data_IF_167405777629
#
_entry.id   IF_167405777629
#
_cell.length_a   1.000
_cell.length_b   1.000
_cell.length_c   1.000
_cell.angle_alpha   90.00
_cell.angle_beta   90.00
_cell.angle_gamma   90.00
#
_symmetry.space_group_name_H-M   'P 1'
#
loop_
_entity.id
_entity.type
_entity.pdbx_description
1 polymer ?
#
# COMPACT_ATOMS: atom_id res chain seq x y z
N UNK A 1 -16.78 -1.80 20.80
CA UNK A 1 -15.78 -1.13 22.26
C UNK A 1 -14.57 -2.48 21.86
N UNK A 2 -13.53 -1.60 21.85
CA UNK A 2 -12.04 -1.68 21.84
C UNK A 2 -11.58 -3.11 22.80
N UNK A 3 -12.05 -2.50 24.28
CA UNK A 3 -11.93 -3.89 24.95
C UNK A 3 -12.44 -5.40 25.12
N UNK A 4 -13.95 -5.01 24.80
CA UNK A 4 -14.74 -6.65 24.14
C UNK A 4 -14.24 -7.48 23.40
N UNK A 5 -13.34 -6.68 21.89
CA UNK A 5 -13.34 -7.30 20.81
C UNK A 5 -11.80 -7.78 21.44
N UNK A 6 -10.96 -7.18 22.02
CA UNK A 6 -9.59 -7.92 22.34
C UNK A 6 -9.99 -9.45 23.87
N UNK A 7 -10.89 -8.93 24.70
CA UNK A 7 -11.36 -10.17 25.16
C UNK A 7 -11.79 -11.26 24.46
N UNK A 8 -12.61 -10.85 23.35
CA UNK A 8 -13.05 -11.98 22.71
C UNK A 8 -11.87 -12.40 21.90
N UNK A 9 -10.89 -11.98 21.23
CA UNK A 9 -9.81 -12.25 20.48
C UNK A 9 -9.30 -13.42 21.49
N UNK A 10 -9.22 -13.31 22.56
CA UNK A 10 -8.16 -14.05 23.75
C UNK A 10 -9.31 -15.25 23.82
N UNK A 11 -10.12 -14.88 24.40
CA UNK A 11 -11.40 -16.20 24.17
C UNK A 11 -10.93 -16.99 22.82
N UNK A 12 -10.84 -16.37 21.91
CA UNK A 12 -10.57 -17.53 20.29
C UNK A 12 -9.39 -18.09 20.51
N UNK A 13 -8.76 -17.17 20.52
CA UNK A 13 -7.24 -17.76 20.88
C UNK A 13 -6.96 -18.91 21.70
N UNK A 14 -7.56 -19.07 22.99
CA UNK A 14 -7.28 -19.56 24.09
C UNK A 14 -7.88 -20.78 23.50
N UNK A 15 -9.05 -20.95 22.82
CA UNK A 15 -9.78 -22.02 22.24
C UNK A 15 -8.65 -23.06 21.00
N UNK A 16 -7.99 -22.20 20.77
CA UNK A 16 -7.50 -22.64 19.36
C UNK A 16 -6.53 -23.50 20.00
N UNK A 17 -5.67 -23.20 21.59
CA UNK A 17 -4.88 -24.05 22.32
C UNK A 17 -5.59 -25.64 22.44
N UNK A 18 -6.68 -25.48 22.59
CA UNK A 18 -7.40 -26.80 23.38
C UNK A 18 -7.56 -27.60 21.81
N UNK A 19 -8.36 -26.64 20.89
CA UNK A 19 -9.10 -27.22 19.76
C UNK A 19 -7.86 -27.27 18.49
N UNK A 20 -7.46 -27.66 17.79
CA UNK A 20 -6.03 -27.74 16.49
C UNK A 20 -7.30 -27.48 15.50
N UNK A 21 -8.44 -27.69 15.57
CA UNK A 21 -9.37 -27.25 14.29
C UNK A 21 -9.78 -25.71 14.20
N UNK A 22 -9.36 -25.35 15.27
CA UNK A 22 -9.46 -23.41 15.76
C UNK A 22 -8.36 -23.23 15.71
N UNK A 23 -6.96 -23.31 15.71
CA UNK A 23 -5.80 -22.65 16.15
C UNK A 23 -5.74 -21.50 14.97
N UNK A 24 -5.24 -20.80 16.14
CA UNK A 24 -4.65 -19.84 15.23
C UNK A 24 -2.88 -19.44 14.97
N UNK A 25 -2.13 -20.18 13.85
CA UNK A 25 -0.40 -20.52 13.74
C UNK A 25 -0.71 -19.05 13.97
N UNK A 26 -0.89 -17.88 13.51
CA UNK A 26 -0.33 -16.90 12.89
C UNK A 26 -1.15 -15.35 12.71
N UNK A 27 -0.76 -14.46 13.17
CA UNK A 27 -1.86 -13.21 13.08
C UNK A 27 -0.41 -11.97 11.88
N UNK A 28 -1.31 -11.60 10.94
CA UNK A 28 -0.96 -10.32 10.09
C UNK A 28 -1.49 -8.83 10.64
N UNK A 29 -0.95 -8.41 11.28
CA UNK A 29 -0.85 -6.97 11.14
C UNK A 29 -0.76 -6.33 9.87
N UNK A 30 -1.63 -5.53 9.41
CA UNK A 30 -1.77 -4.70 8.18
C UNK A 30 -1.67 -3.59 8.37
N UNK A 31 -0.87 -2.41 8.33
CA UNK A 31 -0.72 -1.01 8.62
C UNK A 31 -0.50 -0.26 7.26
N UNK A 32 -1.40 0.56 6.97
CA UNK A 32 -1.29 1.43 5.95
C UNK A 32 -0.79 3.04 5.92
N UNK A 33 0.42 3.27 5.57
CA UNK A 33 1.34 4.28 5.53
C UNK A 33 0.25 5.90 5.14
N UNK A 34 -0.47 5.70 4.57
CA UNK A 34 -1.34 6.70 4.39
C UNK A 34 -2.56 7.00 5.58
N UNK A 35 -2.50 6.33 6.76
CA UNK A 35 -3.32 6.29 7.52
C UNK A 35 -2.57 6.57 8.73
N UNK A 36 -3.41 7.65 10.08
CA UNK A 36 -2.33 7.76 11.22
C UNK A 36 -2.88 6.20 12.07
N UNK A 37 -1.89 6.18 12.49
CA UNK A 37 -1.87 5.07 13.42
C UNK A 37 -2.86 5.35 15.00
N UNK A 38 -4.27 4.82 14.58
CA UNK A 38 -5.04 5.35 16.10
C UNK A 38 -4.91 4.55 17.19
N UNK A 39 -5.46 5.37 17.74
CA UNK A 39 -4.70 5.64 19.59
C UNK A 39 -5.63 5.34 19.89
N UNK A 40 -5.40 4.50 21.88
CA UNK A 40 -6.00 4.47 22.62
C UNK A 40 -5.56 4.48 23.77
N UNK A 41 -6.67 5.49 24.31
CA UNK A 41 -6.37 5.76 25.83
C UNK A 41 -7.15 5.03 26.79
N UNK A 42 -6.18 4.54 27.42
CA UNK A 42 -6.94 3.66 29.04
C UNK A 42 -7.37 4.53 29.94
N UNK A 43 -8.35 4.43 30.15
CA UNK A 43 -8.83 5.59 31.60
C UNK A 43 -8.53 5.68 32.81
N UNK A 44 -7.71 4.41 32.91
CA UNK A 44 -6.71 4.36 34.06
C UNK A 44 -5.45 5.16 33.85
N UNK A 45 -5.03 5.21 32.77
CA UNK A 45 -3.08 5.18 32.87
C UNK A 45 -3.14 6.66 31.65
N UNK A 46 -2.18 7.49 32.08
CA UNK A 46 -1.79 8.17 31.48
C UNK A 46 -0.91 7.46 29.71
N UNK A 47 -0.88 6.62 29.66
CA UNK A 47 -0.30 6.32 28.42
C UNK A 47 -1.19 5.99 27.04
N UNK A 48 -0.61 6.64 26.03
CA UNK A 48 -1.75 6.73 24.83
C UNK A 48 -0.74 5.58 24.26
N UNK A 49 -1.42 4.48 23.97
CA UNK A 49 -0.83 3.51 22.80
C UNK A 49 -1.55 3.35 21.79
N UNK A 50 -0.92 2.57 20.60
CA UNK A 50 -2.07 2.18 19.48
C UNK A 50 -3.19 1.17 19.33
N UNK A 51 -4.00 1.60 19.19
CA UNK A 51 -5.30 0.74 19.67
C UNK A 51 -5.21 -0.77 19.39
N UNK A 52 -4.58 -1.12 18.44
CA UNK A 52 -4.15 -2.44 17.79
C UNK A 52 -2.98 -3.04 18.95
N UNK A 53 -2.64 -2.15 19.47
CA UNK A 53 -1.41 -2.76 20.53
C UNK A 53 -2.25 -4.22 21.11
N UNK A 54 -3.20 -3.34 21.94
CA UNK A 54 -3.78 -4.23 23.14
C UNK A 54 -4.22 -5.27 22.71
N UNK A 55 -4.62 -5.87 21.16
CA UNK A 55 -5.21 -7.11 20.28
C UNK A 55 -3.88 -7.40 20.40
N UNK A 56 -2.73 -7.39 20.02
CA UNK A 56 -1.44 -7.64 19.90
C UNK A 56 -1.03 -8.75 21.12
N UNK A 57 -1.37 -7.72 22.08
CA UNK A 57 -0.72 -8.02 23.33
C UNK A 57 -1.24 -9.63 24.11
N UNK A 58 -2.50 -9.50 23.26
CA UNK A 58 -3.56 -10.69 23.98
C UNK A 58 -3.06 -11.82 23.12
N UNK A 59 -2.75 -11.67 22.10
CA UNK A 59 -1.91 -12.67 20.87
C UNK A 59 -1.00 -12.95 21.54
N UNK A 60 0.12 -12.37 21.88
CA UNK A 60 1.15 -12.35 22.18
C UNK A 60 1.56 -13.20 23.60
N UNK A 61 0.71 -13.23 24.68
CA UNK A 61 0.50 -13.40 25.81
C UNK A 61 -0.43 -15.03 25.56
N UNK A 62 -0.95 -15.17 24.60
CA UNK A 62 -1.34 -16.59 24.10
C UNK A 62 -0.34 -17.48 23.41
N UNK A 63 0.84 -16.45 23.19
CA UNK A 63 2.29 -17.18 22.27
C UNK A 63 1.97 -17.63 20.87
N UNK A 64 0.87 -16.70 19.99
CA UNK A 64 0.53 -16.99 19.18
C UNK A 64 1.50 -15.63 18.53
N UNK A 65 2.48 -16.00 17.44
CA UNK A 65 2.97 -15.52 16.44
C UNK A 65 2.32 -14.24 15.69
N UNK A 66 3.01 -12.74 15.61
CA UNK A 66 2.59 -12.09 14.32
C UNK A 66 3.44 -11.28 13.91
N UNK A 67 3.17 -11.37 12.23
CA UNK A 67 3.91 -10.30 11.53
C UNK A 67 3.41 -8.96 10.62
N UNK A 68 4.02 -8.32 10.73
CA UNK A 68 3.50 -6.48 10.43
C UNK A 68 4.20 -6.51 8.81
N UNK A 69 2.48 -6.52 8.00
CA UNK A 69 2.58 -5.98 6.75
C UNK A 69 2.53 -3.99 6.74
N UNK A 70 3.56 -3.70 6.47
CA UNK A 70 3.22 -2.05 5.82
C UNK A 70 3.10 -1.76 4.43
N UNK A 71 1.96 -1.52 4.37
CA UNK A 71 1.34 -1.19 2.68
C UNK A 71 1.22 -0.25 2.41
N UNK A 72 1.37 0.91 1.31
CA UNK A 72 1.12 1.80 0.58
C UNK A 72 2.72 2.85 0.74
N UNK A 73 3.72 2.25 0.38
CA UNK A 73 5.14 3.08 0.70
C UNK A 73 4.88 4.15 -0.67
N UNK A 74 4.11 3.81 -1.76
CA UNK A 74 3.84 5.37 -2.89
C UNK A 74 3.49 6.42 -2.06
N UNK A 75 2.24 6.06 -1.57
CA UNK A 75 2.06 7.85 -0.80
C UNK A 75 2.98 8.65 0.06
N UNK A 76 4.18 8.34 0.13
CA UNK A 76 5.17 9.11 0.83
C UNK A 76 6.47 9.93 -0.29
N UNK A 77 7.31 10.58 0.26
CA UNK A 77 8.28 11.02 -0.64
C UNK A 77 9.13 9.95 0.09
N UNK A 78 10.76 9.62 -1.01
CA UNK A 78 11.62 9.11 -1.02
C UNK A 78 12.13 9.17 0.79
N UNK A 79 12.33 10.32 1.04
CA UNK A 79 12.88 10.97 2.22
C UNK A 79 12.23 10.42 3.62
N UNK A 80 10.50 10.74 3.61
CA UNK A 80 10.01 10.51 4.23
C UNK A 80 9.25 8.74 4.56
N UNK A 81 9.75 8.22 3.11
CA UNK A 81 9.30 6.73 3.53
C UNK A 81 10.02 5.81 4.80
N UNK A 82 10.99 5.78 4.70
CA UNK A 82 12.19 5.30 5.96
C UNK A 82 11.57 5.96 7.18
N UNK A 83 11.54 6.89 7.33
CA UNK A 83 10.68 7.74 8.69
C UNK A 83 9.86 7.12 8.71
N UNK A 84 8.53 7.27 8.27
CA UNK A 84 7.27 6.56 8.19
C UNK A 84 7.12 4.84 8.73
N UNK A 85 8.19 4.17 7.97
CA UNK A 85 8.21 2.88 8.37
C UNK A 85 9.02 2.65 9.78
N UNK A 86 10.02 3.89 10.06
CA UNK A 86 10.13 3.45 11.82
C UNK A 86 9.05 3.56 12.56
N UNK A 87 8.14 4.83 12.44
CA UNK A 87 7.67 5.34 13.17
C UNK A 87 5.98 4.18 13.39
N UNK A 88 6.21 3.41 12.49
CA UNK A 88 5.09 2.05 12.68
C UNK A 88 5.85 1.01 13.36
N UNK A 89 7.01 0.89 13.01
CA UNK A 89 7.76 -0.34 13.73
C UNK A 89 7.70 0.10 15.47
N UNK A 90 8.28 1.24 15.37
CA UNK A 90 8.51 2.05 17.11
C UNK A 90 7.07 1.80 17.60
N UNK A 91 5.88 2.21 16.72
CA UNK A 91 4.54 2.53 17.67
C UNK A 91 4.19 0.95 18.05
N UNK A 92 4.54 -0.04 17.24
CA UNK A 92 3.70 -1.16 17.09
C UNK A 92 4.89 -2.25 17.98
N UNK A 93 6.15 -1.16 18.41
CA UNK A 93 7.29 -1.92 18.61
C UNK A 93 7.58 -3.11 18.36
N UNK A 94 7.30 -3.43 17.14
CA UNK A 94 8.30 -4.85 16.16
C UNK A 94 9.29 -4.36 15.63
N UNK A 95 10.13 -6.10 15.58
CA UNK A 95 11.12 -5.92 15.45
C UNK A 95 10.80 -5.97 13.74
N UNK A 96 11.97 -5.16 13.26
CA UNK A 96 12.40 -5.17 11.67
C UNK A 96 12.54 -6.44 11.25
N UNK A 97 13.28 -8.11 11.90
CA UNK A 97 13.04 -9.15 11.46
C UNK A 97 11.23 -9.60 10.93
N UNK A 98 10.92 -9.10 11.82
CA UNK A 98 9.08 -9.54 11.72
C UNK A 98 7.99 -8.59 10.67
N UNK A 99 8.75 -7.06 9.91
CA UNK A 99 7.88 -6.47 9.56
C UNK A 99 8.52 -6.53 8.09
N UNK A 100 7.45 -6.26 6.82
CA UNK A 100 7.77 -6.17 5.47
C UNK A 100 6.85 -5.35 4.75
N UNK A 101 8.18 -4.41 4.17
CA UNK A 101 6.66 -3.15 3.70
C UNK A 101 6.28 -3.77 1.71
N UNK A 102 5.30 -4.14 2.20
CA UNK A 102 4.44 -4.40 0.65
C UNK A 102 3.24 -2.85 -0.17
N UNK A 103 3.77 -3.14 -1.37
CA UNK A 103 2.83 -2.36 -2.32
C UNK A 103 1.30 -3.17 -2.95
N UNK A 104 0.28 -2.28 -2.12
CA UNK A 104 -0.62 -3.16 -2.44
C UNK A 104 -1.55 -1.97 -3.55
N UNK A 105 -0.77 -0.99 -4.28
CA UNK A 105 -1.36 -0.28 -5.08
C UNK A 105 -0.87 -0.24 -6.16
N UNK A 106 -1.34 -0.70 -7.67
CA UNK A 106 -0.96 -0.32 -9.08
C UNK A 106 -0.70 1.00 -8.98
N UNK A 107 0.32 1.82 -8.95
CA UNK A 107 -0.21 3.28 -8.99
C UNK A 107 -0.57 3.59 -10.75
N UNK A 108 -1.38 3.52 -10.94
CA UNK A 108 -1.78 4.53 -12.65
C UNK A 108 -1.81 5.46 -12.68
N UNK A 109 -0.66 5.83 -12.98
CA UNK A 109 -0.16 7.36 -13.14
C UNK A 109 -1.57 7.94 -14.27
N UNK A 110 -1.89 8.88 -14.59
CA UNK A 110 -2.71 9.34 -15.53
C UNK A 110 -1.99 10.29 -16.10
N UNK A 111 -1.75 9.41 -17.77
CA UNK A 111 -1.09 10.15 -18.57
C UNK A 111 -2.13 11.42 -18.95
N UNK A 112 -1.46 13.21 -18.33
CA UNK A 112 -1.49 14.41 -18.76
C UNK A 112 -2.01 13.79 -20.26
N UNK A 113 -3.06 13.91 -20.94
CA UNK A 113 -3.71 14.00 -22.55
C UNK A 113 -3.52 16.00 -21.74
N UNK A 114 -2.79 16.34 -22.33
CA UNK A 114 -2.56 18.17 -22.66
C UNK A 114 -3.52 18.08 -23.60
N UNK A 115 -4.83 18.55 -22.91
CA UNK A 115 -5.36 19.23 -23.80
C UNK A 115 -4.86 20.55 -24.40
N UNK A 116 -4.18 20.59 -25.73
CA UNK A 116 -4.21 21.83 -26.45
C UNK A 116 -5.19 21.83 -27.30
N UNK A 117 -6.41 23.09 -26.26
CA UNK A 117 -7.06 23.40 -26.72
C UNK A 117 -7.41 25.03 -25.76
N UNK A 118 -6.94 26.05 -26.48
CA UNK A 118 -7.60 26.72 -27.25
C UNK A 118 -6.46 27.94 -27.96
N UNK A 119 -6.08 28.29 -29.05
CA UNK A 119 -5.51 29.69 -29.67
C UNK A 119 -6.10 29.83 -30.78
N UNK A 120 -6.47 30.41 -31.42
CA UNK A 120 -6.53 30.70 -32.68
C UNK A 120 -7.53 32.57 -32.77
N UNK A 121 -6.48 33.32 -32.33
CA UNK A 121 -7.58 34.60 -32.87
C UNK A 121 -7.37 35.16 -34.50
N UNK A 122 -8.48 34.66 -34.87
CA UNK A 122 -8.54 35.31 -36.07
C UNK A 122 -8.36 37.08 -36.01
N UNK A 123 -7.55 37.70 -36.92
CA UNK A 123 -6.97 38.82 -37.39
C UNK A 123 -6.51 38.11 -38.76
N UNK A 124 -6.43 39.83 -39.31
CA UNK A 124 -5.68 39.96 -40.19
C UNK A 124 -5.85 39.09 -41.87
N UNK A 125 -6.29 39.44 -42.83
CA UNK A 125 -6.04 40.64 -43.53
C UNK A 125 -5.69 40.65 -44.95
N UNK A 126 -6.24 41.22 -46.16
CA UNK A 126 -6.41 41.14 -47.61
C UNK A 126 -5.12 41.66 -48.06
N UNK A 127 -4.88 40.71 -49.25
CA UNK A 127 -4.09 41.48 -49.85
C UNK A 127 -3.99 40.35 -51.03
N UNK A 128 -4.12 40.72 -52.64
CA UNK A 128 -3.96 40.13 -53.83
C UNK A 128 -3.20 39.90 -55.20
N UNK A 129 -2.40 39.24 -55.34
CA UNK A 129 -1.31 39.22 -56.60
C UNK A 129 -1.29 37.54 -57.09
N UNK A 130 -1.10 37.49 -58.50
CA UNK A 130 -1.49 36.38 -59.33
C UNK A 130 -0.05 35.51 -59.85
N UNK A 131 -0.07 34.77 -59.89
CA UNK A 131 0.36 33.43 -61.11
C UNK A 131 0.94 32.20 -60.84
N UNK A 132 0.82 31.21 -62.06
CA UNK A 132 1.31 29.88 -62.81
C UNK A 132 1.28 28.90 -61.42
N UNK A 133 0.45 28.01 -61.68
CA UNK A 133 0.99 26.48 -61.94
C UNK A 133 2.02 25.59 -61.25
N UNK A 134 1.74 24.58 -60.46
CA UNK A 134 1.87 23.43 -60.13
C UNK A 134 1.12 23.09 -59.46
N UNK A 135 -0.06 21.75 -60.00
CA UNK A 135 -1.26 21.10 -59.86
C UNK A 135 -0.20 19.42 -58.79
N UNK A 136 0.59 19.78 -58.24
CA UNK A 136 1.05 18.84 -57.75
C UNK A 136 -0.19 18.10 -56.31
N UNK A 137 -1.23 17.09 -56.71
CA UNK A 137 -2.08 16.67 -55.93
C UNK A 137 -1.48 15.82 -55.05
N UNK A 138 -0.81 16.14 -53.97
CA UNK A 138 -0.30 16.06 -52.53
C UNK A 138 -1.72 15.65 -51.66
N UNK A 139 -2.34 14.86 -51.86
CA UNK A 139 -3.31 14.36 -51.12
C UNK A 139 -2.59 14.24 -49.83
N UNK A 140 -3.31 15.02 -48.70
CA UNK A 140 -2.55 14.72 -47.33
C UNK A 140 -2.35 13.64 -47.01
N UNK A 141 -0.98 12.59 -46.60
CA UNK A 141 -0.93 11.85 -45.77
C UNK A 141 -1.73 12.22 -44.52
N UNK A 142 -2.85 11.62 -44.25
CA UNK A 142 -3.67 11.45 -42.89
C UNK A 142 -2.82 10.62 -42.29
N UNK A 143 -1.41 11.25 -41.61
CA UNK A 143 -1.30 10.65 -40.35
C UNK A 143 -2.35 10.54 -39.37
N UNK A 144 -3.69 10.02 -39.33
CA UNK A 144 -4.79 10.07 -38.28
C UNK A 144 -3.55 9.62 -37.47
N UNK A 145 -3.51 11.15 -36.21
CA UNK A 145 -2.97 11.12 -35.55
C UNK A 145 -3.78 9.97 -34.35
N UNK A 146 -3.12 8.73 -34.70
CA UNK A 146 -3.79 7.72 -33.38
C UNK A 146 -2.83 8.42 -31.91
N UNK A 147 -3.57 8.92 -31.26
CA UNK A 147 -3.19 9.53 -29.75
C UNK A 147 -2.37 8.52 -29.51
N UNK A 148 -1.29 8.47 -29.65
CA UNK A 148 -0.28 7.58 -28.84
C UNK A 148 -0.82 7.28 -27.41
N UNK A 149 -2.07 6.75 -26.65
CA UNK A 149 -2.25 6.06 -25.84
C UNK A 149 -1.08 5.29 -24.76
N UNK A 150 -0.21 5.83 -24.38
CA UNK A 150 0.63 5.35 -23.43
C UNK A 150 -0.15 5.17 -22.68
N UNK A 151 -0.03 3.36 -22.35
CA UNK A 151 -0.31 2.27 -21.49
C UNK A 151 -0.47 3.04 -20.56
N UNK A 152 -1.23 2.79 -19.39
CA UNK A 152 -1.12 3.57 -17.87
C UNK A 152 0.31 2.82 -17.25
N UNK A 153 1.28 2.94 -16.70
CA UNK A 153 2.40 2.74 -15.94
C UNK A 153 2.05 2.17 -14.69
N UNK A 154 1.64 0.67 -14.34
CA UNK A 154 0.66 -0.01 -13.43
C UNK A 154 2.44 -0.29 -12.97
N UNK A 155 2.50 0.35 -11.66
CA UNK A 155 3.62 0.01 -10.75
C UNK A 155 3.37 -1.62 -10.67
N UNK A 156 4.49 -2.48 -10.94
CA UNK A 156 4.39 -4.13 -10.30
C UNK A 156 4.41 -3.56 -8.92
N UNK A 157 3.26 -5.12 -8.08
CA UNK A 157 3.19 -5.30 -6.50
C UNK A 157 4.68 -5.98 -6.83
N UNK A 158 4.89 -5.29 -5.67
CA UNK A 158 6.52 -5.49 -4.89
C UNK A 158 6.23 -5.85 -3.23
N UNK A 159 6.95 -6.68 -2.55
CA UNK A 159 7.02 -7.15 -1.37
C UNK A 159 5.65 -8.09 -0.83
N UNK A 160 4.88 -9.08 -1.59
CA UNK A 160 4.42 -9.83 -1.40
C UNK A 160 5.04 -11.16 -1.62
N UNK A 161 6.18 -11.45 -2.10
CA UNK A 161 6.83 -12.69 -1.79
C UNK A 161 7.54 -12.89 -0.28
N UNK A 162 8.21 -11.32 0.03
CA UNK A 162 8.86 -10.91 0.98
C UNK A 162 8.28 -11.44 2.10
N UNK A 163 6.94 -10.82 2.19
CA UNK A 163 5.87 -11.21 3.07
C UNK A 163 5.48 -12.82 3.64
N UNK A 164 5.42 -13.44 2.46
CA UNK A 164 5.34 -14.48 2.16
C UNK A 164 5.90 -15.75 2.66
N UNK A 165 7.71 -15.03 3.06
CA UNK A 165 8.83 -15.94 3.23
C UNK A 165 8.62 -15.42 4.43
N UNK A 166 8.73 -14.61 5.17
CA UNK A 166 8.44 -14.27 6.72
C UNK A 166 7.83 -14.96 7.53
N UNK A 167 6.13 -15.12 6.84
CA UNK A 167 5.02 -15.95 7.36
C UNK A 167 5.67 -17.44 7.32
N UNK A 168 6.09 -17.81 6.16
CA UNK A 168 6.85 -19.51 6.30
C UNK A 168 7.82 -19.33 6.98
N UNK A 169 9.26 -18.44 7.05
CA UNK A 169 9.73 -18.60 8.01
C UNK A 169 9.15 -18.81 9.69
N UNK A 170 8.45 -17.18 10.50
CA UNK A 170 8.05 -17.58 11.42
C UNK A 170 7.31 -18.50 11.94
N UNK A 171 6.33 -19.05 11.66
CA UNK A 171 5.70 -20.76 11.49
C UNK A 171 6.49 -21.72 11.18
N UNK A 172 7.43 -22.34 10.53
CA UNK A 172 8.21 -22.57 10.73
C UNK A 172 9.19 -23.08 11.92
N UNK A 173 9.85 -21.73 12.50
CA UNK A 173 9.93 -21.48 13.90
C UNK A 173 9.49 -21.77 15.02
N UNK A 174 7.98 -21.30 14.68
CA UNK A 174 7.11 -21.53 15.97
C UNK A 174 6.82 -22.73 16.30
N UNK A 175 6.74 -23.78 14.97
CA UNK A 175 6.53 -25.21 14.84
C UNK A 175 8.16 -25.94 15.47
N UNK A 176 9.11 -25.88 14.96
CA UNK A 176 10.17 -25.67 15.79
C UNK A 176 10.60 -25.92 17.01
N UNK A 177 10.12 -24.77 17.71
CA UNK A 177 10.38 -24.56 19.09
C UNK A 177 9.04 -25.43 19.63
N UNK A 178 7.58 -25.50 19.31
CA UNK A 178 6.92 -26.31 19.69
C UNK A 178 7.54 -28.05 19.88
N UNK A 179 8.36 -28.36 18.85
CA UNK A 179 8.91 -29.21 19.25
C UNK A 179 10.20 -29.96 20.43
N UNK A 180 11.04 -28.51 20.62
CA UNK A 180 11.56 -28.87 21.80
C UNK A 180 11.27 -29.09 23.21
#
# INVERSE_FOLDING_TARGET
>A
DLSNEARHLREELWMGTRYLSRKTDLIVLVHNLSHRIPRYHQPDSADVQPALSLLLNEATEVGVPWVLAITNIFSLSADQKNSAINAVLQAYQASPDMAVAVNSCPYIMPTSATASQTWISTEDGDSRGATTAHRLMLAPINFVRMPFQKKPVVLPVEGVNSLCQLVHRVLLTDEEASFE
#
